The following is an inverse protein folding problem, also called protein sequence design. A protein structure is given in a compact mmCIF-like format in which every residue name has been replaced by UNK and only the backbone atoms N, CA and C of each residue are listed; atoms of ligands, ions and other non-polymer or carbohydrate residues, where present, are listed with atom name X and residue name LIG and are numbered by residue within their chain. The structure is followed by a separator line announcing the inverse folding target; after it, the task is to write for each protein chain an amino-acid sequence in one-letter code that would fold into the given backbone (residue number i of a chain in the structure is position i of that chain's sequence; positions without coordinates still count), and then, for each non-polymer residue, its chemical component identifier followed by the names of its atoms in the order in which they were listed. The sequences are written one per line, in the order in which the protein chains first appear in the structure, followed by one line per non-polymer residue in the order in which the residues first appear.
data_IF_902816086639
#
_entry.id   IF_902816086639
#
_cell.length_a   1.000
_cell.length_b   1.000
_cell.length_c   1.000
_cell.angle_alpha   90.00
_cell.angle_beta   90.00
_cell.angle_gamma   90.00
#
_symmetry.space_group_name_H-M   'P 1'
#
loop_
_entity.id
_entity.type
_entity.pdbx_description
1 polymer ?
#
# COMPACT_ATOMS: atom_id res chain seq x y z
N UNK A 1 9.53 43.84 13.02
CA UNK A 1 11.04 43.44 12.61
C UNK A 1 12.18 44.09 12.73
N UNK A 2 12.31 44.87 13.83
CA UNK A 2 13.61 45.74 13.90
C UNK A 2 14.46 45.31 15.15
N UNK A 3 14.94 43.88 15.24
CA UNK A 3 16.52 43.35 16.12
C UNK A 3 16.57 42.25 15.21
N UNK A 4 15.95 42.27 13.85
CA UNK A 4 16.83 40.82 13.05
C UNK A 4 17.89 41.45 12.54
N UNK A 5 19.14 41.33 12.94
CA UNK A 5 20.68 41.69 12.18
C UNK A 5 21.15 40.67 11.40
N UNK A 6 21.95 40.60 10.45
CA UNK A 6 22.53 39.77 9.23
C UNK A 6 22.74 38.81 10.53
N UNK A 7 23.76 38.99 11.04
CA UNK A 7 24.18 37.06 11.81
C UNK A 7 22.94 36.74 12.42
N UNK A 8 21.94 37.18 13.11
CA UNK A 8 21.04 36.55 13.85
C UNK A 8 20.03 36.03 12.84
N UNK A 9 20.02 36.73 11.49
CA UNK A 9 19.25 35.48 10.55
C UNK A 9 20.51 34.58 9.84
N UNK A 10 21.46 34.32 9.56
CA UNK A 10 22.45 33.56 9.34
C UNK A 10 22.19 32.25 10.56
N UNK A 11 22.15 32.91 11.78
CA UNK A 11 22.22 31.83 12.54
C UNK A 11 20.90 31.14 12.98
N UNK A 12 19.87 31.82 12.73
CA UNK A 12 18.68 30.98 12.91
C UNK A 12 18.34 30.26 11.37
N UNK A 13 18.99 30.69 10.42
CA UNK A 13 19.15 29.78 9.18
C UNK A 13 19.94 28.55 9.60
N UNK A 14 20.93 28.31 10.20
CA UNK A 14 21.93 27.33 10.47
C UNK A 14 20.98 26.55 11.09
N UNK A 15 20.84 27.30 11.97
CA UNK A 15 20.02 26.90 13.42
C UNK A 15 18.47 25.59 12.47
N UNK A 16 17.47 26.42 11.88
CA UNK A 16 17.25 25.47 11.13
C UNK A 16 17.17 24.76 9.97
N UNK A 17 18.40 24.65 9.40
CA UNK A 17 19.20 24.03 8.33
C UNK A 17 19.71 22.71 9.07
N UNK A 18 20.01 22.65 10.68
CA UNK A 18 20.66 21.48 10.89
C UNK A 18 19.28 20.68 11.24
N UNK A 19 18.73 21.46 11.95
CA UNK A 19 17.36 20.87 12.37
C UNK A 19 16.39 19.87 10.92
N UNK A 20 16.05 20.94 10.11
CA UNK A 20 16.02 19.48 8.72
C UNK A 20 16.55 18.81 8.24
N UNK A 21 17.96 18.88 8.61
CA UNK A 21 18.74 17.20 8.08
C UNK A 21 18.50 16.90 9.43
N UNK A 22 18.39 16.70 10.56
CA UNK A 22 18.45 15.89 11.65
C UNK A 22 17.82 14.60 11.05
N UNK A 23 16.18 15.05 11.24
CA UNK A 23 14.67 14.22 10.76
C UNK A 23 14.45 14.43 9.47
N UNK A 24 14.69 14.08 8.07
CA UNK A 24 14.18 14.29 7.21
C UNK A 24 13.12 13.38 6.78
N UNK A 25 11.84 14.46 7.00
CA UNK A 25 10.50 13.96 6.14
C UNK A 25 10.94 13.02 5.12
N UNK A 26 10.52 11.16 5.14
CA UNK A 26 10.50 10.85 4.06
C UNK A 26 9.55 11.02 3.03
N UNK A 27 10.18 12.00 1.74
CA UNK A 27 8.85 12.28 0.78
C UNK A 27 8.69 11.15 0.05
N UNK A 28 7.37 10.90 0.40
CA UNK A 28 6.60 9.66 -0.47
C UNK A 28 6.91 10.28 -2.22
N UNK A 29 7.23 9.44 -2.80
CA UNK A 29 7.23 9.64 -4.17
C UNK A 29 5.61 9.35 -4.77
N UNK A 30 4.84 9.86 -3.84
CA UNK A 30 3.30 9.52 -4.46
C UNK A 30 3.01 10.20 -5.01
N UNK A 31 2.60 9.87 -6.77
CA UNK A 31 2.31 10.36 -7.30
C UNK A 31 1.29 11.55 -7.26
N UNK A 32 1.26 12.84 -7.82
CA UNK A 32 0.33 13.50 -7.34
C UNK A 32 -0.91 12.87 -7.54
N UNK A 33 -1.82 13.35 -6.63
CA UNK A 33 -3.37 12.16 -6.76
C UNK A 33 -3.16 10.93 -6.01
N UNK A 34 -2.52 10.20 -5.05
CA UNK A 34 -2.99 9.72 -4.37
C UNK A 34 -2.79 9.74 -3.20
N UNK A 35 -5.06 9.86 -3.20
CA UNK A 35 -5.71 9.92 -2.10
C UNK A 35 -5.80 8.65 -1.17
N UNK A 36 -5.47 8.99 0.16
CA UNK A 36 -4.89 7.66 1.52
C UNK A 36 -3.91 7.78 1.89
N UNK A 37 -2.82 8.79 2.28
CA UNK A 37 -1.47 8.62 2.96
C UNK A 37 -2.43 8.34 4.58
N UNK A 38 -2.42 7.32 4.78
CA UNK A 38 -2.79 6.67 5.88
C UNK A 38 -1.42 6.81 6.67
N UNK A 39 -1.55 7.24 7.74
CA UNK A 39 -0.53 7.97 8.79
C UNK A 39 0.23 6.76 9.23
N UNK A 40 0.16 5.58 8.80
CA UNK A 40 0.93 4.13 8.49
C UNK A 40 1.94 3.92 7.23
N UNK A 41 3.00 3.93 7.44
CA UNK A 41 3.61 3.69 5.90
C UNK A 41 3.37 2.65 5.06
N UNK A 42 3.44 2.44 4.21
CA UNK A 42 3.25 1.22 3.01
C UNK A 42 3.55 0.29 3.17
N UNK A 43 4.76 -0.05 3.66
CA UNK A 43 5.21 -1.32 4.38
C UNK A 43 5.24 -1.53 5.73
N UNK A 44 3.74 -1.10 5.85
CA UNK A 44 2.85 -1.64 7.00
C UNK A 44 1.35 -2.03 6.66
N UNK A 45 0.86 -1.49 5.09
CA UNK A 45 -0.28 -1.92 4.74
C UNK A 45 -0.18 -3.01 3.72
N UNK A 46 -1.05 -3.91 3.87
CA UNK A 46 -1.27 -5.11 3.17
C UNK A 46 -2.58 -5.13 2.26
N UNK A 47 -3.08 -6.36 1.94
CA UNK A 47 -4.22 -6.30 1.45
C UNK A 47 -5.33 -7.13 2.25
N UNK A 48 -6.10 -6.42 3.26
CA UNK A 48 -7.29 -6.79 4.44
C UNK A 48 -8.22 -7.65 3.73
N UNK A 49 -8.84 -7.67 2.00
CA UNK A 49 -9.45 -8.40 1.67
C UNK A 49 -9.13 -9.66 1.29
N UNK A 50 -7.67 -9.70 0.20
CA UNK A 50 -7.13 -11.00 0.30
C UNK A 50 -6.16 -11.93 0.87
N UNK A 51 -5.69 -11.23 1.72
CA UNK A 51 -4.88 -12.01 2.88
C UNK A 51 -5.64 -12.56 3.77
N UNK A 52 -6.69 -12.45 4.45
CA UNK A 52 -7.54 -13.56 5.50
C UNK A 52 -8.07 -14.77 4.04
N UNK A 53 -8.52 -14.06 3.26
CA UNK A 53 -9.56 -15.21 2.21
C UNK A 53 -8.36 -15.94 2.02
N UNK A 54 -6.51 -15.92 1.53
CA UNK A 54 -5.70 -16.85 1.07
C UNK A 54 -4.98 -17.49 1.59
N UNK A 55 -5.59 -17.24 3.36
CA UNK A 55 -4.65 -18.06 4.30
C UNK A 55 -5.73 -19.11 4.61
N UNK A 56 -7.21 -19.05 4.32
CA UNK A 56 -8.09 -19.75 4.55
C UNK A 56 -8.32 -21.03 3.38
N UNK A 57 -7.71 -20.22 2.23
CA UNK A 57 -7.62 -21.52 0.90
C UNK A 57 -6.26 -22.28 1.07
N UNK A 58 -5.29 -21.40 1.46
CA UNK A 58 -4.02 -22.44 1.86
C UNK A 58 -4.33 -23.51 2.90
N UNK A 59 -4.77 -23.12 3.92
CA UNK A 59 -4.79 -23.44 5.16
C UNK A 59 -6.15 -24.63 5.33
N UNK A 60 -7.29 -24.65 4.56
CA UNK A 60 -7.89 -25.75 3.92
C UNK A 60 -7.87 -26.44 2.64
N UNK A 61 -6.73 -26.10 2.14
CA UNK A 61 -6.38 -27.51 1.32
C UNK A 61 -6.77 -26.96 -0.12
N UNK A 62 -7.88 -25.82 -0.40
CA UNK A 62 -8.43 -25.55 -1.69
C UNK A 62 -7.12 -25.60 -2.92
N UNK A 63 -5.90 -24.64 -2.22
CA UNK A 63 -4.72 -24.75 -3.42
C UNK A 63 -4.96 -25.37 -4.54
N UNK A 64 -5.00 -26.66 -5.16
CA UNK A 64 -4.97 -27.56 -6.00
C UNK A 64 -6.31 -27.27 -6.84
N UNK A 65 -7.33 -27.66 -5.97
CA UNK A 65 -8.54 -27.30 -6.94
C UNK A 65 -8.61 -26.06 -7.37
N UNK A 66 -8.48 -24.71 -6.59
CA UNK A 66 -8.51 -23.54 -7.77
C UNK A 66 -7.57 -23.65 -8.57
N UNK A 67 -6.20 -23.82 -8.34
CA UNK A 67 -5.05 -23.39 -9.51
C UNK A 67 -6.00 -24.55 -10.43
N UNK A 68 -6.75 -25.90 -10.36
CA UNK A 68 -7.25 -26.15 -11.46
C UNK A 68 -8.14 -25.38 -12.55
N UNK A 69 -9.31 -24.66 -11.22
CA UNK A 69 -10.16 -24.03 -11.84
C UNK A 69 -9.71 -22.92 -12.43
N UNK A 70 -8.47 -22.52 -12.22
CA UNK A 70 -8.43 -20.90 -12.58
C UNK A 70 -7.85 -20.94 -14.14
N UNK A 71 -7.12 -22.71 -14.62
CA UNK A 71 -6.46 -22.93 -16.00
C UNK A 71 -7.03 -22.13 -16.93
N UNK A 72 -8.63 -21.97 -16.89
CA UNK A 72 -9.38 -21.72 -17.84
C UNK A 72 -9.42 -20.41 -18.34
N UNK A 73 -8.78 -19.33 -17.15
CA UNK A 73 -8.96 -17.96 -16.62
C UNK A 73 -7.73 -17.35 -17.49
N UNK A 74 -7.86 -17.26 -18.51
CA UNK A 74 -6.56 -16.52 -19.72
C UNK A 74 -6.82 -15.39 -19.68
N UNK A 75 -8.08 -15.02 -20.28
CA UNK A 75 -8.44 -13.50 -21.01
C UNK A 75 -9.42 -12.95 -19.76
N UNK A 76 -9.01 -11.62 -20.42
CA UNK A 76 -10.21 -10.44 -19.12
C UNK A 76 -11.59 -10.54 -19.54
N UNK A 77 -12.16 -11.20 -21.01
CA UNK A 77 -13.46 -11.34 -20.83
C UNK A 77 -13.82 -12.78 -20.95
N UNK A 78 -12.87 -13.56 -20.06
CA UNK A 78 -12.93 -14.83 -20.17
C UNK A 78 -14.09 -15.26 -18.82
N UNK A 79 -15.00 -15.96 -18.25
CA UNK A 79 -16.23 -15.78 -17.40
C UNK A 79 -15.23 -16.54 -15.77
N UNK A 80 -15.47 -15.55 -14.69
CA UNK A 80 -15.04 -16.34 -13.61
C UNK A 80 -15.36 -17.85 -13.70
N UNK A 81 -14.06 -18.59 -12.82
CA UNK A 81 -13.66 -20.19 -13.29
C UNK A 81 -14.57 -20.72 -12.18
N UNK A 82 -15.41 -21.42 -12.70
CA UNK A 82 -16.27 -22.62 -11.70
C UNK A 82 -15.27 -23.50 -10.90
N UNK A 83 -15.56 -23.77 -9.91
CA UNK A 83 -15.62 -25.09 -9.00
C UNK A 83 -14.57 -24.21 -8.29
N UNK A 84 -14.16 -23.11 -7.83
CA UNK A 84 -13.53 -22.14 -6.61
C UNK A 84 -14.75 -22.44 -5.67
N UNK A 85 -13.87 -21.94 -4.18
CA UNK A 85 -14.92 -21.93 -3.33
C UNK A 85 -15.54 -20.80 -3.54
N UNK A 86 -16.89 -20.52 -2.57
CA UNK A 86 -17.94 -19.77 -2.77
C UNK A 86 -17.42 -18.21 -2.62
N UNK A 87 -16.66 -18.46 -1.34
CA UNK A 87 -15.69 -17.13 -1.16
C UNK A 87 -14.97 -16.84 -1.71
N UNK A 88 -14.19 -17.35 -2.80
CA UNK A 88 -12.95 -17.00 -3.33
C UNK A 88 -14.10 -15.92 -4.37
N UNK A 89 -15.29 -16.92 -5.17
CA UNK A 89 -15.68 -16.71 -6.27
C UNK A 89 -16.39 -15.02 -6.12
N UNK A 90 -16.43 -15.13 -4.79
CA UNK A 90 -17.73 -14.20 -4.21
C UNK A 90 -16.33 -12.61 -4.37
N UNK A 91 -15.00 -12.94 -3.60
CA UNK A 91 -13.98 -11.85 -3.90
C UNK A 91 -13.65 -11.54 -5.38
N UNK A 92 -13.43 -12.49 -5.93
CA UNK A 92 -13.28 -11.99 -7.88
C UNK A 92 -14.63 -11.16 -8.60
N UNK A 93 -15.33 -10.67 -7.46
CA UNK A 93 -16.96 -9.98 -8.71
C UNK A 93 -17.22 -8.63 -7.60
N UNK A 94 -15.66 -8.26 -6.48
CA UNK A 94 -15.79 -7.33 -6.28
C UNK A 94 -15.29 -5.93 -6.74
#
# INVERSE_FOLDING_TARGET
MENLSRRKALSLGVALGLVGVANPARAWAAAPGAQGAAATGPEWIWDSAADPLMAKMITGGHVPAINTAWASWVNNNDPLPSGVPAEFNAYLRQ
#
